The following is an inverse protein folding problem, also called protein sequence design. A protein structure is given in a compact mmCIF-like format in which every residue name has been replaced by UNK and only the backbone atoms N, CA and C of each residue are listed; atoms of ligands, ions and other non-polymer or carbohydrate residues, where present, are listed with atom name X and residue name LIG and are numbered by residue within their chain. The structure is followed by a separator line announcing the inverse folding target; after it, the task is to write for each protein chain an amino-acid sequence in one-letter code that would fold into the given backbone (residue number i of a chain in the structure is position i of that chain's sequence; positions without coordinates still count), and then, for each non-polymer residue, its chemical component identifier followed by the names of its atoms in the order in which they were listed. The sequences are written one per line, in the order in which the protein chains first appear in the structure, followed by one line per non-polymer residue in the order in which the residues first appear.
data_IF_340712276165
#
_entry.id   IF_340712276165
#
_cell.length_a   1.000
_cell.length_b   1.000
_cell.length_c   1.000
_cell.angle_alpha   90.00
_cell.angle_beta   90.00
_cell.angle_gamma   90.00
#
_symmetry.space_group_name_H-M   'P 1'
#
loop_
_entity.id
_entity.type
_entity.pdbx_description
1 polymer ?
#
# COMPACT_ATOMS: atom_id res chain seq x y z
N UNK A 1 19.91 15.94 -16.90
CA UNK A 1 20.04 14.88 -16.03
C UNK A 1 18.64 14.31 -15.14
N UNK A 2 17.94 14.12 -15.87
CA UNK A 2 16.30 13.98 -15.06
C UNK A 2 17.05 12.30 -14.66
N UNK A 3 17.24 11.53 -12.97
CA UNK A 3 17.10 10.81 -12.81
C UNK A 3 15.45 10.72 -12.08
N UNK A 4 14.53 10.03 -12.97
CA UNK A 4 13.44 9.51 -12.77
C UNK A 4 13.58 8.09 -12.09
N UNK A 5 14.06 8.13 -10.83
CA UNK A 5 14.03 6.82 -10.07
C UNK A 5 12.34 7.31 -9.87
N UNK A 6 11.62 6.54 -10.46
CA UNK A 6 10.90 5.47 -9.73
C UNK A 6 11.27 3.86 -10.39
N UNK A 7 12.76 4.08 -9.87
CA UNK A 7 12.91 2.69 -10.04
C UNK A 7 12.58 1.48 -8.60
N UNK A 8 11.57 0.56 -9.25
CA UNK A 8 10.80 -0.65 -8.61
C UNK A 8 10.95 -0.50 -6.66
N UNK A 9 9.93 -0.89 -6.46
CA UNK A 9 9.55 -1.33 -4.90
C UNK A 9 10.77 -2.19 -4.87
N UNK A 10 11.33 -1.73 -3.67
CA UNK A 10 12.69 -1.82 -3.24
C UNK A 10 12.53 -3.44 -3.40
N UNK A 11 13.49 -3.60 -3.25
CA UNK A 11 13.91 -5.38 -3.27
C UNK A 11 13.45 -5.75 -1.51
N UNK A 12 13.07 -5.01 -0.71
CA UNK A 12 12.90 -5.44 0.81
C UNK A 12 11.06 -5.51 0.94
N UNK A 13 10.54 -4.76 -0.41
CA UNK A 13 9.09 -4.83 -0.11
C UNK A 13 8.82 -5.60 -0.95
N UNK A 14 9.51 -6.39 -2.52
CA UNK A 14 9.02 -7.53 -2.74
C UNK A 14 9.59 -8.77 -1.81
N UNK A 15 10.42 -8.82 -0.89
CA UNK A 15 10.79 -9.97 -0.31
C UNK A 15 9.17 -9.49 0.98
N UNK A 16 9.16 -8.82 1.19
CA UNK A 16 7.48 -8.85 2.56
C UNK A 16 6.33 -9.07 1.71
N UNK A 17 6.41 -8.54 0.00
CA UNK A 17 5.11 -8.72 -0.34
C UNK A 17 5.03 -10.56 -0.54
N UNK A 18 6.51 -11.43 -0.76
CA UNK A 18 6.69 -13.14 -1.02
C UNK A 18 6.26 -13.45 -0.06
N UNK A 19 6.74 -13.03 1.29
CA UNK A 19 6.09 -13.18 2.99
C UNK A 19 4.57 -13.57 2.91
N UNK A 20 3.98 -12.28 2.34
CA UNK A 20 2.97 -12.51 2.48
C UNK A 20 1.81 -13.29 1.90
N UNK A 21 2.86 -13.63 0.60
CA UNK A 21 2.03 -14.39 -0.55
C UNK A 21 1.98 -15.82 0.22
N UNK A 22 2.54 -16.42 1.05
CA UNK A 22 2.26 -17.57 1.48
C UNK A 22 1.23 -17.46 1.96
N UNK A 23 -0.10 -18.41 1.28
CA UNK A 23 -1.69 -18.54 1.08
C UNK A 23 -2.52 -19.03 2.05
N UNK A 24 -3.35 -18.38 2.46
CA UNK A 24 -4.48 -19.34 2.64
C UNK A 24 -5.04 -20.21 2.78
N UNK A 25 -4.70 -21.60 3.40
CA UNK A 25 -5.28 -22.97 2.24
C UNK A 25 -6.78 -22.78 2.23
N UNK A 26 -6.55 -22.82 0.74
CA UNK A 26 -7.68 -22.84 0.17
C UNK A 26 -8.23 -22.44 -1.23
N UNK A 27 -7.46 -21.72 -2.04
CA UNK A 27 -6.88 -21.24 -3.25
C UNK A 27 -7.48 -19.91 -3.65
N UNK A 28 -8.42 -18.89 -2.90
CA UNK A 28 -8.81 -17.93 -3.12
C UNK A 28 -7.39 -16.83 -3.18
N UNK A 29 -7.00 -16.52 -4.54
CA UNK A 29 -6.35 -15.35 -4.52
C UNK A 29 -6.53 -13.52 -3.86
N UNK A 30 -5.63 -13.68 -2.94
CA UNK A 30 -5.92 -12.31 -2.42
C UNK A 30 -5.85 -11.49 -3.38
N UNK A 31 -6.70 -10.44 -3.74
CA UNK A 31 -6.48 -8.98 -3.70
C UNK A 31 -5.30 -7.88 -3.04
N UNK A 32 -4.81 -7.29 -3.80
CA UNK A 32 -3.78 -7.05 -2.83
C UNK A 32 -3.04 -5.51 -3.61
N UNK A 33 -3.19 -4.63 -2.84
CA UNK A 33 -2.71 -3.47 -3.97
C UNK A 33 -1.65 -2.31 -2.57
N UNK A 34 -0.45 -2.00 -3.60
CA UNK A 34 0.13 -0.76 -2.32
C UNK A 34 -0.35 0.50 -2.40
N UNK A 35 -0.11 1.30 -1.70
CA UNK A 35 -0.15 2.81 -2.16
C UNK A 35 0.99 3.16 -1.12
N UNK A 36 2.01 4.24 -1.67
CA UNK A 36 2.81 4.77 -1.35
C UNK A 36 2.30 6.18 -1.24
N UNK A 37 3.40 6.27 -0.01
CA UNK A 37 2.50 7.54 0.69
C UNK A 37 3.98 8.58 1.01
N UNK A 38 3.92 10.02 0.88
CA UNK A 38 5.15 10.32 1.78
C UNK A 38 4.66 11.33 2.58
N UNK A 39 4.33 10.20 4.01
CA UNK A 39 4.38 10.62 5.08
C UNK A 39 4.82 9.27 5.58
N UNK A 40 4.70 9.66 7.19
CA UNK A 40 5.34 8.71 8.69
C UNK A 40 4.09 7.95 8.70
N UNK A 41 4.46 6.98 9.09
CA UNK A 41 3.72 6.02 10.06
C UNK A 41 3.01 5.83 10.86
N UNK A 42 3.71 7.22 11.81
CA UNK A 42 2.59 7.86 12.95
C UNK A 42 1.37 8.41 12.59
N UNK A 43 1.75 9.32 11.27
CA UNK A 43 0.60 9.82 10.73
C UNK A 43 -0.38 9.71 9.77
N UNK A 44 -0.19 8.25 8.83
CA UNK A 44 -0.57 7.40 8.07
C UNK A 44 -1.99 6.50 8.76
N UNK A 45 -1.32 6.30 10.25
CA UNK A 45 -2.44 4.99 11.01
C UNK A 45 -3.78 5.46 11.07
N UNK A 46 -4.57 6.80 11.84
CA UNK A 46 -4.96 7.03 11.44
C UNK A 46 -6.57 6.77 10.83
N UNK A 47 -6.03 7.23 9.52
CA UNK A 47 -6.04 7.15 8.17
C UNK A 47 -6.50 5.42 8.04
N UNK A 48 -5.61 4.83 8.06
CA UNK A 48 -5.54 3.63 8.22
C UNK A 48 -6.81 2.91 8.75
N UNK A 49 -7.07 3.05 10.23
CA UNK A 49 -8.11 2.78 10.80
C UNK A 49 -9.27 2.99 10.30
N UNK A 50 -9.56 4.18 9.72
CA UNK A 50 -10.59 4.53 9.30
C UNK A 50 -10.94 3.82 7.78
N UNK A 51 -10.29 3.98 7.18
CA UNK A 51 -10.44 3.18 5.74
C UNK A 51 -10.60 1.81 6.71
N UNK A 52 -10.17 0.81 6.92
CA UNK A 52 -10.52 -0.26 7.56
C UNK A 52 -11.89 -0.68 8.25
N UNK A 53 -12.03 0.27 9.05
CA UNK A 53 -13.35 0.44 9.78
C UNK A 53 -14.60 0.64 8.83
N UNK A 54 -14.32 1.40 7.49
CA UNK A 54 -15.48 1.45 6.47
C UNK A 54 -14.97 0.65 5.22
N UNK A 55 -14.01 -0.23 5.12
CA UNK A 55 -14.67 -1.58 4.22
C UNK A 55 -13.93 -3.01 4.69
N UNK A 56 -14.99 -3.53 4.90
CA UNK A 56 -15.17 -4.72 5.65
C UNK A 56 -14.55 -5.76 5.02
N UNK A 57 -13.82 -6.57 5.06
CA UNK A 57 -13.06 -7.84 4.67
C UNK A 57 -11.57 -7.23 4.10
N UNK A 58 -10.88 -6.15 4.38
CA UNK A 58 -10.18 -5.42 4.32
C UNK A 58 -9.16 -5.48 4.79
N UNK A 59 -8.22 -5.71 5.08
CA UNK A 59 -6.43 -5.27 6.16
C UNK A 59 -5.20 -4.39 5.25
N UNK A 60 -4.99 -3.67 6.58
CA UNK A 60 -4.25 -2.52 5.74
C UNK A 60 -2.92 -2.50 6.44
N UNK A 61 -1.78 -3.16 6.21
CA UNK A 61 -0.20 -3.15 6.96
C UNK A 61 0.53 -1.32 6.51
N UNK A 62 1.33 -1.05 7.08
CA UNK A 62 2.12 0.26 6.72
C UNK A 62 3.31 -0.62 7.16
N UNK A 63 4.09 0.00 5.77
CA UNK A 63 5.60 -0.25 5.90
C UNK A 63 6.66 1.02 5.62
N UNK A 64 7.31 1.40 6.64
CA UNK A 64 8.17 2.55 6.06
C UNK A 64 9.12 2.49 5.13
N UNK A 65 9.69 3.16 4.29
CA UNK A 65 10.72 3.46 3.11
C UNK A 65 11.19 5.10 3.11
N UNK A 66 12.74 4.69 2.91
CA UNK A 66 13.71 5.57 2.58
C UNK A 66 14.49 5.61 1.31
N UNK A 67 14.40 6.71 0.99
CA UNK A 67 15.08 7.69 -0.57
C UNK A 67 16.10 8.41 0.06
N UNK A 68 17.15 8.54 -0.66
CA UNK A 68 17.85 10.23 -0.45
C UNK A 68 16.92 11.12 -0.37
N UNK A 69 16.85 11.77 1.07
CA UNK A 69 16.47 13.04 1.18
C UNK A 69 15.10 12.89 1.54
N UNK A 70 14.29 11.85 1.24
CA UNK A 70 12.59 11.67 1.08
C UNK A 70 12.76 9.99 2.25
N UNK A 71 11.53 10.27 2.89
CA UNK A 71 11.11 9.22 3.60
C UNK A 71 9.54 8.99 3.65
N UNK A 72 8.74 7.94 3.70
CA UNK A 72 7.23 7.65 3.62
C UNK A 72 6.90 6.20 3.92
N UNK A 73 5.93 5.93 3.76
CA UNK A 73 4.78 4.74 4.10
C UNK A 73 4.17 4.04 2.81
N UNK A 74 4.63 2.76 2.65
CA UNK A 74 4.18 2.21 1.74
C UNK A 74 2.85 1.12 2.51
N UNK A 75 1.49 1.71 2.02
CA UNK A 75 0.69 0.87 2.71
C UNK A 75 0.41 -0.20 1.74
N UNK A 76 0.28 -1.49 2.88
CA UNK A 76 -0.17 -2.67 1.64
C UNK A 76 -1.75 -2.73 2.24
N UNK A 77 -3.14 -3.02 0.93
CA UNK A 77 -4.17 -3.01 1.44
C UNK A 77 -4.28 -3.93 1.27
N UNK A 78 -4.87 -5.30 1.55
CA UNK A 78 -5.10 -6.45 0.92
C UNK A 78 -6.95 -7.23 1.22
N UNK A 79 -7.42 -7.89 0.73
CA UNK A 79 -8.77 -8.48 0.66
C UNK A 79 -9.30 -9.26 -0.49
N UNK A 80 -10.43 -9.58 0.39
CA UNK A 80 -10.71 -10.76 -0.99
C UNK A 80 -11.56 -10.42 -2.27
N UNK A 81 -12.10 -9.50 -1.78
CA UNK A 81 -13.29 -8.48 -2.58
C UNK A 81 -12.56 -7.80 -3.03
N UNK A 82 -12.11 -7.57 -4.69
CA UNK A 82 -11.37 -6.83 -5.83
C UNK A 82 -11.93 -5.18 -5.28
N UNK A 83 -13.42 -5.27 -5.72
CA UNK A 83 -13.89 -3.73 -5.72
C UNK A 83 -13.44 -3.26 -4.52
N UNK A 84 -13.58 -3.90 -3.16
CA UNK A 84 -13.92 -3.37 -2.10
C UNK A 84 -12.29 -2.83 -1.61
N UNK A 85 -11.43 -3.65 -1.94
CA UNK A 85 -10.06 -3.79 -1.86
C UNK A 85 -9.15 -2.35 -2.76
N UNK A 86 -10.05 -2.17 -3.92
CA UNK A 86 -9.72 -0.90 -4.94
C UNK A 86 -10.32 -0.01 -3.99
N UNK A 87 -11.62 0.25 -3.54
CA UNK A 87 -12.56 1.07 -2.96
C UNK A 87 -11.30 1.61 -1.32
N UNK A 88 -10.92 0.76 -0.86
CA UNK A 88 -10.14 1.15 -0.07
C UNK A 88 -8.76 1.62 -0.20
N UNK A 89 -8.25 1.23 -0.88
CA UNK A 89 -7.03 2.04 -1.44
C UNK A 89 -7.12 3.11 -2.28
N UNK A 90 -8.26 3.66 -2.46
CA UNK A 90 -8.60 5.27 -3.40
C UNK A 90 -8.92 5.64 -1.89
N UNK A 91 -9.75 5.42 -1.13
CA UNK A 91 -9.60 6.18 0.08
C UNK A 91 -8.85 6.18 0.79
N UNK A 92 -7.63 5.68 1.50
CA UNK A 92 -6.52 5.77 2.01
C UNK A 92 -5.75 7.13 1.02
N UNK A 93 -5.91 6.83 -0.45
CA UNK A 93 -4.88 7.54 -0.98
C UNK A 93 -5.69 8.88 -0.85
N UNK A 94 -6.68 8.98 -1.00
CA UNK A 94 -7.54 10.83 -0.56
C UNK A 94 -6.94 11.21 0.56
N UNK A 95 -7.37 10.51 1.50
CA UNK A 95 -6.86 10.96 3.12
C UNK A 95 -5.48 11.15 3.25
N UNK A 96 -4.26 10.61 2.77
CA UNK A 96 -3.32 10.89 2.78
C UNK A 96 -3.20 12.67 1.58
N UNK A 97 -3.66 12.62 0.75
CA UNK A 97 -3.63 13.97 -0.25
C UNK A 97 -4.43 15.11 0.46
N UNK A 98 -5.45 14.83 1.22
CA UNK A 98 -6.52 15.71 2.38
C UNK A 98 -5.15 16.69 2.61
N UNK A 99 -4.69 15.44 3.79
CA UNK A 99 -3.50 16.28 4.63
C UNK A 99 -2.46 16.58 3.89
N UNK A 100 -2.21 17.31 2.76
CA UNK A 100 -1.88 17.75 1.94
C UNK A 100 -0.32 16.94 1.53
N UNK A 101 -0.13 15.72 1.50
CA UNK A 101 0.74 15.06 1.65
C UNK A 101 0.99 13.94 -0.14
N UNK A 102 1.72 13.73 -0.65
CA UNK A 102 1.34 12.69 -1.64
C UNK A 102 1.18 11.40 -1.56
N UNK A 103 0.49 10.64 -2.47
CA UNK A 103 -0.14 9.00 -2.18
C UNK A 103 -0.68 8.50 -3.52
N UNK A 104 -0.02 7.64 -4.22
CA UNK A 104 0.62 6.99 -5.44
C UNK A 104 -0.31 5.55 -5.31
N UNK A 105 -0.97 5.08 -5.84
CA UNK A 105 -1.72 3.57 -6.15
C UNK A 105 -0.75 2.92 -6.80
N UNK A 106 0.09 2.25 -6.51
CA UNK A 106 0.83 1.47 -7.38
C UNK A 106 -0.19 0.25 -8.16
N UNK A 107 0.50 -0.05 -9.53
CA UNK A 107 -0.57 -1.06 -10.28
C UNK A 107 0.53 -2.82 -9.88
N UNK A 108 -0.35 -3.47 -9.42
CA UNK A 108 -0.06 -4.80 -9.43
C UNK A 108 1.31 -5.21 -10.12
N UNK A 109 2.47 -4.87 -9.37
CA UNK A 109 3.63 -5.06 -10.71
C UNK A 109 3.34 -6.90 -10.94
N UNK A 110 3.01 -6.92 -12.18
CA UNK A 110 3.29 -8.08 -13.27
C UNK A 110 4.51 -8.80 -12.70
N UNK A 111 5.02 -9.75 -11.56
CA UNK A 111 5.93 -10.31 -11.46
C UNK A 111 5.65 -11.50 -12.09
N UNK A 112 6.72 -11.34 -13.65
CA UNK A 112 7.29 -12.55 -13.82
C UNK A 112 8.14 -13.33 -13.73
#
# INVERSE_FOLDING_TARGET
ENVHVFAGVPSIMQAMFEGLRDSLPGGVAMTRLTVQCAIGEGTIASIMESVQAAHEGVSIGSYPWFKPGQFGTAAVVSGLDQQVTHAAAEALAAGVREMGADAEIMPLGEGG
#
